data_IF_547665674134
#
_entry.id   IF_547665674134
#
_cell.length_a   1.000
_cell.length_b   1.000
_cell.length_c   1.000
_cell.angle_alpha   90.00
_cell.angle_beta   90.00
_cell.angle_gamma   90.00
#
_symmetry.space_group_name_H-M   'P 1'
#
loop_
_entity.id
_entity.type
_entity.pdbx_description
1 polymer ?
#
# COMPACT_ATOMS: atom_id res chain seq x y z
N UNK A 1 12.03 -64.82 -8.98
CA UNK A 1 11.65 -63.53 -8.27
C UNK A 1 12.53 -62.35 -8.57
N UNK A 2 11.98 -61.61 -9.53
CA UNK A 2 13.03 -60.68 -10.27
C UNK A 2 11.98 -58.92 -9.98
N UNK A 3 12.44 -58.25 -9.06
CA UNK A 3 11.40 -56.87 -8.22
C UNK A 3 12.10 -56.06 -9.59
N UNK A 4 10.95 -55.86 -9.89
CA UNK A 4 10.99 -54.12 -11.37
C UNK A 4 11.05 -53.07 -9.96
N UNK A 5 12.07 -52.38 -10.47
CA UNK A 5 12.55 -51.15 -9.80
C UNK A 5 11.61 -49.80 -10.86
N UNK A 6 10.36 -49.49 -9.84
CA UNK A 6 9.69 -48.04 -10.73
C UNK A 6 10.77 -47.02 -10.58
N UNK A 7 10.39 -46.46 -11.97
CA UNK A 7 11.60 -45.21 -12.27
C UNK A 7 10.52 -43.79 -11.72
N UNK A 8 11.17 -43.21 -10.76
CA UNK A 8 10.30 -41.61 -10.46
C UNK A 8 9.77 -40.59 -11.36
N UNK A 9 9.45 -40.14 -11.17
CA UNK A 9 8.88 -38.79 -12.50
C UNK A 9 9.75 -38.24 -12.59
N UNK A 10 10.41 -37.15 -13.47
CA UNK A 10 11.37 -36.38 -13.54
C UNK A 10 10.63 -35.14 -13.32
N UNK A 11 10.78 -34.09 -12.08
CA UNK A 11 10.68 -32.76 -12.09
C UNK A 11 10.76 -32.16 -13.25
N UNK A 12 9.95 -31.38 -13.88
CA UNK A 12 9.72 -30.45 -15.03
C UNK A 12 10.49 -29.36 -14.23
N UNK A 13 12.13 -29.27 -15.22
CA UNK A 13 12.25 -27.52 -14.93
C UNK A 13 11.61 -26.80 -15.07
N UNK A 14 11.04 -25.87 -14.84
CA UNK A 14 10.64 -24.63 -15.82
C UNK A 14 11.14 -23.76 -16.52
N UNK A 15 10.86 -23.39 -17.77
CA UNK A 15 11.63 -23.07 -18.98
C UNK A 15 12.04 -21.76 -18.15
N UNK A 16 13.32 -20.94 -18.57
CA UNK A 16 13.58 -19.63 -18.24
C UNK A 16 12.86 -19.04 -19.17
N UNK A 17 12.68 -17.96 -18.52
CA UNK A 17 10.98 -17.17 -19.16
C UNK A 17 11.78 -16.24 -20.22
N UNK A 18 11.26 -16.36 -21.33
CA UNK A 18 11.95 -15.76 -22.44
C UNK A 18 11.85 -14.10 -22.06
N UNK A 19 12.84 -13.53 -23.34
CA UNK A 19 13.06 -12.11 -23.06
C UNK A 19 11.65 -11.01 -23.86
N UNK A 20 10.93 -12.24 -24.58
CA UNK A 20 9.06 -11.80 -24.77
C UNK A 20 8.19 -11.42 -23.71
N UNK A 21 8.64 -12.39 -22.90
CA UNK A 21 7.77 -12.49 -21.46
C UNK A 21 8.00 -11.40 -20.72
N UNK A 22 9.00 -10.48 -20.91
CA UNK A 22 9.92 -9.29 -20.41
C UNK A 22 9.37 -8.55 -20.78
N UNK A 23 9.41 -8.03 -22.31
CA UNK A 23 9.19 -7.10 -23.07
C UNK A 23 7.39 -7.14 -22.08
N UNK A 24 6.51 -8.14 -22.88
CA UNK A 24 5.56 -8.20 -22.65
C UNK A 24 5.14 -7.75 -21.33
N UNK A 25 5.36 -8.35 -20.03
CA UNK A 25 5.77 -7.59 -18.58
C UNK A 25 5.78 -6.02 -18.45
N UNK A 26 6.58 -5.41 -19.04
CA UNK A 26 7.34 -4.40 -19.05
C UNK A 26 6.30 -3.41 -19.58
N UNK A 27 5.64 -3.86 -21.06
CA UNK A 27 4.96 -2.39 -21.68
C UNK A 27 3.32 -2.95 -20.55
N UNK A 28 2.92 -4.28 -20.12
CA UNK A 28 1.77 -4.08 -19.00
C UNK A 28 2.09 -2.80 -17.98
N UNK A 29 3.13 -3.17 -17.54
CA UNK A 29 2.71 -2.42 -16.38
C UNK A 29 3.75 -1.21 -16.65
N UNK A 30 4.14 -0.74 -17.72
CA UNK A 30 4.16 1.33 -18.29
C UNK A 30 2.84 1.52 -18.42
N UNK A 31 2.06 0.72 -19.32
CA UNK A 31 0.74 1.24 -19.46
C UNK A 31 -0.04 1.90 -18.71
N UNK A 32 0.14 0.76 -17.36
CA UNK A 32 -0.42 0.81 -15.89
C UNK A 32 -0.09 2.18 -14.99
N UNK A 33 0.88 2.28 -14.88
CA UNK A 33 2.07 3.19 -14.00
C UNK A 33 1.47 4.46 -14.89
N UNK A 34 1.47 4.42 -16.09
CA UNK A 34 1.79 5.77 -16.98
C UNK A 34 0.77 6.06 -17.75
N UNK A 35 -0.95 6.05 -17.06
CA UNK A 35 -2.12 6.38 -17.72
C UNK A 35 -1.93 7.66 -19.01
N UNK A 36 -2.49 7.75 -19.91
CA UNK A 36 -2.49 8.36 -21.34
C UNK A 36 -3.09 9.75 -21.66
N UNK A 37 -1.69 10.82 -21.10
CA UNK A 37 -3.14 11.86 -20.75
C UNK A 37 -4.39 12.33 -22.11
N UNK A 38 -5.46 12.82 -21.65
CA UNK A 38 -6.41 12.86 -22.33
C UNK A 38 -6.01 13.47 -24.11
N UNK A 39 -5.95 13.03 -24.98
CA UNK A 39 -5.79 13.59 -26.55
C UNK A 39 -6.12 15.38 -26.44
N UNK A 40 -5.03 15.83 -27.33
CA UNK A 40 -5.46 17.54 -27.25
C UNK A 40 -6.51 17.44 -28.01
N UNK A 41 -7.11 18.07 -28.14
CA UNK A 41 -8.50 18.91 -29.03
C UNK A 41 -8.30 18.76 -30.16
N UNK A 42 -8.61 18.27 -31.22
CA UNK A 42 -8.11 18.52 -32.62
C UNK A 42 -7.96 19.99 -33.01
N UNK A 43 -6.80 20.63 -33.02
CA UNK A 43 -6.57 21.90 -33.49
C UNK A 43 -6.98 22.13 -34.96
N UNK A 44 -7.74 23.13 -35.18
CA UNK A 44 -8.43 22.81 -36.68
C UNK A 44 -7.02 23.07 -37.83
N UNK A 45 -5.80 23.07 -37.46
CA UNK A 45 -4.41 23.18 -37.96
C UNK A 45 -4.21 22.08 -39.48
N UNK A 46 -4.41 20.76 -38.52
CA UNK A 46 -3.89 19.42 -39.79
C UNK A 46 -4.88 18.36 -40.47
N UNK A 47 -4.92 19.45 -41.57
CA UNK A 47 -6.16 18.77 -42.54
C UNK A 47 -4.63 18.74 -43.66
N UNK A 48 -3.85 18.83 -43.58
CA UNK A 48 -3.13 17.88 -44.52
C UNK A 48 -1.94 17.41 -44.12
N UNK A 49 -2.27 16.19 -43.90
CA UNK A 49 -0.65 15.14 -43.77
C UNK A 49 -1.21 13.55 -44.18
N UNK A 50 -0.41 13.06 -44.79
CA UNK A 50 -0.69 11.88 -45.49
C UNK A 50 -0.84 10.71 -44.69
N UNK A 51 -2.15 9.83 -44.72
CA UNK A 51 -2.59 8.74 -44.08
C UNK A 51 -1.84 7.05 -44.55
N UNK A 52 -0.67 7.55 -43.54
CA UNK A 52 -0.04 6.20 -43.52
C UNK A 52 1.44 6.20 -42.71
N UNK A 53 1.37 6.30 -41.54
CA UNK A 53 2.14 5.85 -40.71
C UNK A 53 1.86 6.53 -39.34
N UNK A 54 1.80 5.63 -38.04
CA UNK A 54 1.89 6.29 -36.84
C UNK A 54 2.73 7.47 -36.41
N UNK A 55 1.88 8.33 -35.56
CA UNK A 55 3.22 9.73 -35.43
C UNK A 55 3.91 8.98 -34.19
N UNK A 56 5.17 9.16 -34.14
CA UNK A 56 6.11 8.43 -33.45
C UNK A 56 5.63 9.55 -31.82
N UNK A 57 5.28 8.61 -31.00
CA UNK A 57 5.04 8.98 -29.38
C UNK A 57 6.92 9.23 -29.19
N UNK A 58 7.25 10.39 -28.75
CA UNK A 58 8.14 11.25 -28.14
C UNK A 58 8.82 9.87 -27.34
N UNK A 59 10.09 9.38 -28.03
CA UNK A 59 10.90 8.46 -27.42
C UNK A 59 11.56 8.76 -26.22
N UNK A 60 10.92 9.42 -25.20
CA UNK A 60 11.21 9.45 -23.81
C UNK A 60 11.76 8.53 -22.91
N UNK A 61 13.15 8.38 -23.03
CA UNK A 61 14.19 7.33 -22.26
C UNK A 61 13.16 6.44 -21.99
N UNK A 62 14.12 5.25 -22.19
CA UNK A 62 13.75 3.73 -21.92
C UNK A 62 14.05 3.44 -20.25
N UNK A 63 13.61 3.79 -19.95
CA UNK A 63 13.98 3.73 -17.87
C UNK A 63 13.09 2.90 -17.25
N UNK A 64 13.43 2.04 -16.39
CA UNK A 64 12.72 0.86 -15.75
C UNK A 64 11.75 1.61 -14.79
N UNK A 65 10.51 1.14 -14.58
CA UNK A 65 9.13 1.73 -14.13
C UNK A 65 9.43 1.21 -12.63
N UNK A 66 9.62 2.61 -11.53
CA UNK A 66 10.19 2.38 -10.14
C UNK A 66 9.04 2.47 -9.39
N UNK A 67 8.78 1.31 -8.70
CA UNK A 67 7.72 1.31 -7.68
C UNK A 67 8.26 1.56 -6.36
N UNK A 68 7.67 2.18 -5.63
CA UNK A 68 7.87 2.06 -3.75
C UNK A 68 6.69 1.86 -3.41
N UNK A 69 6.73 0.89 -2.50
CA UNK A 69 5.09 0.09 -1.87
C UNK A 69 5.52 -0.08 -1.01
N UNK A 70 6.29 0.49 0.33
CA UNK A 70 5.98 0.59 1.96
C UNK A 70 7.10 2.39 1.98
N UNK A 71 6.15 3.11 2.45
CA UNK A 71 6.33 3.86 3.12
C UNK A 71 5.87 4.75 3.83
N UNK A 72 6.29 5.78 4.36
CA UNK A 72 5.80 6.09 5.76
C UNK A 72 5.77 8.14 5.59
N UNK A 73 4.72 8.75 6.19
CA UNK A 73 4.62 9.89 6.64
C UNK A 73 4.51 10.49 7.90
N UNK A 74 4.79 11.78 8.26
CA UNK A 74 4.16 12.20 9.54
C UNK A 74 2.91 11.92 9.93
N UNK A 75 1.92 11.46 8.83
CA UNK A 75 0.47 11.32 9.81
C UNK A 75 0.63 9.25 10.45
N UNK A 76 1.70 9.00 10.32
CA UNK A 76 2.29 7.64 11.49
C UNK A 76 3.21 8.41 11.92
N UNK A 77 4.91 7.74 11.68
CA UNK A 77 5.90 8.22 12.26
C UNK A 77 7.00 8.21 11.30
N UNK A 78 6.79 8.70 9.95
CA UNK A 78 7.40 9.06 9.28
C UNK A 78 7.88 10.39 9.62
N UNK A 79 8.79 11.64 9.03
CA UNK A 79 9.41 12.88 9.06
C UNK A 79 8.69 13.59 8.07
N UNK A 80 8.70 13.02 6.79
CA UNK A 80 7.79 14.22 5.67
C UNK A 80 6.26 14.06 5.84
N UNK A 81 5.90 15.07 5.39
CA UNK A 81 4.47 14.96 4.78
C UNK A 81 4.57 14.07 3.93
N UNK A 82 2.76 14.07 3.67
CA UNK A 82 2.52 13.19 1.91
C UNK A 82 3.13 13.84 1.01
N UNK A 83 2.78 15.39 0.87
CA UNK A 83 3.67 16.36 -0.53
C UNK A 83 4.85 15.83 -0.69
N UNK A 84 5.76 16.26 1.12
CA UNK A 84 7.34 15.82 0.69
C UNK A 84 7.89 14.76 0.52
N UNK A 85 6.82 13.32 0.93
CA UNK A 85 7.46 12.27 0.54
C UNK A 85 7.09 12.41 -0.74
N UNK A 86 5.74 12.56 -1.77
CA UNK A 86 5.65 12.42 -2.92
C UNK A 86 6.94 13.19 -3.61
N UNK A 87 7.64 14.83 -3.31
CA UNK A 87 8.55 15.17 -4.36
C UNK A 87 9.86 14.43 -4.00
N UNK A 88 9.78 13.86 -2.43
CA UNK A 88 10.92 13.05 -2.60
C UNK A 88 11.20 12.02 -3.71
N UNK A 89 9.73 10.95 -3.72
CA UNK A 89 10.09 9.98 -4.90
C UNK A 89 10.10 10.30 -5.87
N UNK A 90 9.55 11.57 -6.46
CA UNK A 90 10.14 12.14 -8.02
C UNK A 90 10.94 12.35 -8.06
N UNK A 91 11.89 12.94 -7.15
CA UNK A 91 13.31 13.42 -7.39
C UNK A 91 14.49 11.83 -7.72
N UNK A 92 13.58 11.17 -6.58
CA UNK A 92 14.33 9.73 -6.98
C UNK A 92 13.85 8.73 -8.62
N UNK A 93 12.86 9.28 -8.79
CA UNK A 93 12.36 8.71 -10.44
C UNK A 93 11.25 8.15 -9.96
N UNK A 94 10.70 7.47 -9.17
CA UNK A 94 9.94 6.84 -8.54
C UNK A 94 8.46 7.08 -9.43
N UNK A 95 7.57 6.31 -10.01
CA UNK A 95 6.28 6.33 -10.97
C UNK A 95 4.97 6.15 -10.34
N UNK A 96 5.41 4.95 -9.41
CA UNK A 96 4.21 4.47 -8.26
C UNK A 96 4.42 4.55 -6.94
N UNK A 97 3.44 4.97 -5.97
CA UNK A 97 3.74 5.15 -5.14
C UNK A 97 2.90 4.53 -4.12
N UNK A 98 3.46 3.89 -3.15
CA UNK A 98 2.33 3.39 -2.20
C UNK A 98 2.72 3.75 -0.99
N UNK A 99 1.58 5.15 -0.13
CA UNK A 99 1.91 5.52 1.12
C UNK A 99 1.22 4.58 1.90
N UNK A 100 1.80 4.35 3.08
CA UNK A 100 1.44 2.45 4.27
C UNK A 100 1.53 3.17 5.53
N UNK A 101 1.42 4.59 6.03
CA UNK A 101 1.21 4.74 7.10
C UNK A 101 0.86 3.93 8.37
N UNK A 102 1.71 4.09 9.43
CA UNK A 102 0.69 2.79 10.03
C UNK A 102 -0.59 3.46 10.76
N UNK A 103 -1.16 2.23 10.59
CA UNK A 103 -2.70 2.14 10.81
C UNK A 103 -3.73 3.28 10.68
N UNK A 104 -3.37 3.98 9.90
CA UNK A 104 -4.00 5.30 8.88
C UNK A 104 -4.13 5.04 7.29
N UNK A 105 -4.94 6.24 6.96
CA UNK A 105 -4.89 6.35 5.41
C UNK A 105 -5.05 7.90 5.28
N UNK A 106 -5.29 8.35 6.55
CA UNK A 106 -5.56 10.07 6.71
C UNK A 106 -4.44 10.94 5.59
N UNK A 107 -3.06 10.09 5.32
CA UNK A 107 -2.24 11.07 4.40
C UNK A 107 -2.76 11.13 3.18
N UNK A 108 -3.23 9.94 2.39
CA UNK A 108 -3.93 9.60 1.02
C UNK A 108 -3.83 10.54 0.35
N UNK A 109 -5.11 11.10 0.76
CA UNK A 109 -6.02 12.61 -0.11
C UNK A 109 -4.60 13.74 -0.42
N UNK A 110 -3.90 13.89 0.76
CA UNK A 110 -2.79 14.95 0.67
C UNK A 110 -1.44 14.49 -0.56
N UNK A 111 -1.18 12.76 -0.65
CA UNK A 111 -0.56 12.42 -1.35
C UNK A 111 -0.68 12.06 -2.56
N UNK A 112 -2.36 11.50 -3.01
CA UNK A 112 -2.74 11.81 -4.08
C UNK A 112 -2.80 13.66 -4.57
N UNK A 113 -2.79 14.25 -4.15
CA UNK A 113 -3.64 15.56 -4.97
C UNK A 113 -1.57 15.99 -5.13
N UNK A 114 -0.71 15.43 -4.29
CA UNK A 114 0.68 16.10 -4.75
C UNK A 114 1.50 15.29 -5.63
N UNK A 115 0.98 13.99 -6.36
CA UNK A 115 1.62 13.45 -7.26
C UNK A 115 1.01 14.06 -8.10
N UNK A 116 -0.30 14.63 -8.15
CA UNK A 116 -0.72 14.84 -10.23
C UNK A 116 0.32 16.08 -10.28
N UNK A 117 1.08 16.93 -9.53
CA UNK A 117 1.91 17.51 -10.25
C UNK A 117 3.48 16.79 -11.10
N UNK A 118 3.46 15.45 -10.34
CA UNK A 118 4.85 15.19 -10.56
C UNK A 118 4.40 13.92 -12.09
N UNK A 119 3.32 13.69 -12.02
CA UNK A 119 2.41 12.52 -12.98
C UNK A 119 3.10 10.78 -11.95
N UNK A 120 2.80 10.82 -10.63
CA UNK A 120 2.89 9.73 -10.15
C UNK A 120 1.89 9.00 -9.85
N UNK A 121 1.50 8.01 -10.01
CA UNK A 121 0.08 7.17 -9.70
C UNK A 121 0.35 6.62 -7.65
N UNK A 122 -0.11 7.31 -7.14
CA UNK A 122 -0.87 6.79 -5.68
C UNK A 122 -0.97 5.59 -5.83
N UNK A 123 -0.82 4.32 -5.08
CA UNK A 123 -1.44 3.00 -4.30
C UNK A 123 -2.00 3.56 -2.99
N UNK A 124 -3.34 3.92 -2.77
CA UNK A 124 -3.79 4.10 -1.44
C UNK A 124 -3.43 2.48 -0.20
N UNK A 125 -2.55 3.04 0.32
CA UNK A 125 -2.28 1.67 1.71
C UNK A 125 -2.33 2.19 2.64
N UNK A 126 -1.77 1.04 3.69
CA UNK A 126 -1.77 1.02 5.03
C UNK A 126 -0.90 0.21 5.67
N UNK A 127 0.00 0.51 6.59
CA UNK A 127 0.32 -0.79 7.49
C UNK A 127 -0.14 -1.14 8.49
N UNK A 128 -0.88 -2.06 8.81
CA UNK A 128 -1.66 -2.37 9.79
C UNK A 128 -1.16 -3.48 10.69
N UNK A 129 -0.86 -2.72 12.24
CA UNK A 129 -0.46 -3.54 13.12
C UNK A 129 -1.19 -4.81 13.67
N UNK A 130 -0.83 -5.77 13.88
CA UNK A 130 -1.58 -7.04 14.46
C UNK A 130 -0.85 -7.92 15.63
N UNK A 131 -1.35 -8.85 16.07
CA UNK A 131 -0.42 -9.68 16.62
C UNK A 131 -0.98 -11.11 15.59
N UNK A 132 0.33 -11.26 16.02
CA UNK A 132 0.27 -13.25 15.70
C UNK A 132 0.44 -14.05 17.01
N UNK A 133 -0.66 -14.89 17.32
CA UNK A 133 -0.70 -15.47 18.23
C UNK A 133 -0.38 -17.49 17.82
N UNK A 134 0.64 -17.78 18.21
CA UNK A 134 0.80 -18.90 18.16
C UNK A 134 -0.11 -20.33 18.96
N UNK A 135 -1.20 -20.79 18.01
CA UNK A 135 -1.74 -21.67 18.77
C UNK A 135 -1.61 -22.19 19.98
N UNK A 136 -0.41 -22.95 19.69
CA UNK A 136 0.06 -23.56 21.14
C UNK A 136 1.06 -22.95 22.60
N UNK A 137 1.02 -21.34 22.27
CA UNK A 137 1.76 -20.81 23.46
C UNK A 137 1.04 -19.80 23.24
N UNK A 138 0.08 -19.96 24.61
CA UNK A 138 -1.17 -18.94 25.73
C UNK A 138 0.24 -17.68 26.14
N UNK A 139 -0.48 -16.37 25.57
CA UNK A 139 0.25 -15.77 26.03
C UNK A 139 1.53 -14.57 25.72
N UNK A 140 2.25 -15.75 24.34
CA UNK A 140 3.17 -15.24 23.45
C UNK A 140 2.64 -14.68 21.95
N UNK A 141 1.66 -13.40 21.88
CA UNK A 141 1.61 -13.14 20.73
C UNK A 141 3.19 -11.73 20.66
N UNK A 142 3.19 -12.60 18.94
CA UNK A 142 4.44 -11.49 18.14
C UNK A 142 4.11 -10.49 17.62
N UNK A 143 4.37 -8.84 17.79
CA UNK A 143 4.00 -8.27 16.85
C UNK A 143 4.47 -8.55 15.60
N UNK A 144 3.44 -8.44 14.32
CA UNK A 144 3.24 -8.33 12.89
C UNK A 144 2.69 -7.29 12.35
N UNK A 145 3.16 -6.64 11.20
CA UNK A 145 2.46 -5.78 10.22
C UNK A 145 2.54 -6.35 8.94
N UNK A 146 1.11 -5.85 8.43
CA UNK A 146 0.00 -6.64 7.24
C UNK A 146 0.23 -5.22 6.79
N UNK A 147 0.51 -4.83 5.29
CA UNK A 147 0.80 -3.75 4.62
C UNK A 147 -0.77 -4.53 3.56
N UNK A 148 -1.48 -3.45 3.57
CA UNK A 148 -2.73 -3.42 2.38
C UNK A 148 -2.41 -2.58 1.32
N UNK A 149 -3.06 -2.62 0.03
CA UNK A 149 -3.11 -2.04 -1.29
C UNK A 149 -4.53 -2.18 -2.00
N UNK A 150 -4.71 -0.66 -1.71
CA UNK A 150 -5.97 -0.49 -1.95
C UNK A 150 -6.41 0.07 -3.79
N UNK A 151 -7.34 -0.51 -4.36
CA UNK A 151 -7.50 0.73 -6.09
C UNK A 151 -7.96 2.17 -5.77
N UNK A 152 -7.70 2.72 -6.64
CA UNK A 152 -8.23 4.59 -6.55
C UNK A 152 -9.26 4.46 -6.45
N UNK A 153 -10.42 3.72 -5.79
CA UNK A 153 -11.34 3.87 -5.36
C UNK A 153 -11.20 3.74 -3.50
N UNK A 154 -10.26 3.17 -3.29
CA UNK A 154 -9.74 2.96 -1.89
C UNK A 154 -10.71 1.58 -1.22
N UNK A 155 -11.07 1.36 -0.09
CA UNK A 155 -11.51 -0.43 0.27
C UNK A 155 -13.30 -0.13 -0.40
N UNK A 156 -13.64 -1.33 -0.45
CA UNK A 156 -15.15 -1.30 -0.50
C UNK A 156 -16.59 -1.43 0.44
N UNK A 157 -15.49 -1.66 1.68
CA UNK A 157 -15.75 -1.70 2.94
C UNK A 157 -15.34 -0.71 4.36
N UNK A 158 -15.36 0.95 3.65
CA UNK A 158 -14.49 1.93 4.64
C UNK A 158 -14.46 2.29 5.62
N UNK A 159 -16.02 1.93 6.35
CA UNK A 159 -16.04 1.67 7.72
C UNK A 159 -15.60 0.57 8.87
N UNK A 160 -15.55 -0.29 7.91
CA UNK A 160 -15.14 -1.96 8.77
C UNK A 160 -13.45 -1.34 9.26
N UNK A 161 -13.01 -0.89 7.58
CA UNK A 161 -11.48 -0.67 8.15
C UNK A 161 -11.13 0.30 9.00
N UNK A 162 -12.21 1.44 8.81
CA UNK A 162 -11.52 2.46 9.49
C UNK A 162 -12.22 2.42 11.29
N UNK A 163 -12.89 1.64 11.34
CA UNK A 163 -12.77 1.36 12.77
C UNK A 163 -12.20 0.20 13.35
N UNK A 164 -11.63 -0.41 12.59
CA UNK A 164 -10.39 -2.01 13.14
C UNK A 164 -9.04 -0.25 13.04
N UNK A 165 -8.91 0.47 12.50
CA UNK A 165 -7.51 1.48 12.26
C UNK A 165 -8.02 1.95 13.35
N UNK A 166 -8.75 2.74 13.71
CA UNK A 166 -9.49 3.50 14.73
C UNK A 166 -8.75 3.07 16.06
N UNK A 167 -9.40 1.59 16.55
CA UNK A 167 -9.27 1.21 17.86
C UNK A 167 -7.54 0.49 18.18
N UNK A 168 -6.93 0.45 17.09
CA UNK A 168 -5.11 0.39 17.00
C UNK A 168 -5.15 1.60 17.19
N UNK A 169 -5.20 2.38 16.92
CA UNK A 169 -5.10 3.57 17.58
C UNK A 169 -5.23 4.51 18.59
N UNK A 170 -6.13 4.07 19.43
CA UNK A 170 -6.68 3.92 20.96
C UNK A 170 -5.66 3.25 21.69
N UNK A 171 -5.64 2.20 21.31
CA UNK A 171 -4.53 1.12 22.07
C UNK A 171 -2.79 1.82 21.91
N UNK A 172 -2.53 2.58 20.70
CA UNK A 172 -1.60 3.04 20.86
C UNK A 172 -0.99 4.36 22.42
N UNK A 173 -2.16 4.82 21.80
CA UNK A 173 -2.35 6.10 23.33
C UNK A 173 -1.93 5.03 24.73
N UNK A 174 -3.19 4.65 24.42
CA UNK A 174 -2.67 3.67 26.66
C UNK A 174 -1.28 2.78 26.42
N UNK A 175 -0.95 2.28 25.18
CA UNK A 175 0.54 1.68 25.56
C UNK A 175 1.56 2.69 25.61
N UNK A 176 1.95 3.94 25.15
CA UNK A 176 2.39 5.17 25.10
C UNK A 176 2.63 5.41 26.78
N UNK A 177 1.19 5.63 27.10
CA UNK A 177 1.70 5.89 28.83
C UNK A 177 1.67 5.34 29.50
N UNK A 178 1.56 3.68 29.55
CA UNK A 178 2.13 2.34 30.15
C UNK A 178 4.00 2.14 29.60
N UNK A 179 3.78 3.07 28.64
CA UNK A 179 5.51 2.91 28.10
C UNK A 179 5.92 4.02 28.99
N UNK A 180 5.75 5.04 29.10
CA UNK A 180 5.72 6.41 30.31
C UNK A 180 6.37 6.12 31.48
N UNK A 181 5.38 5.47 32.11
CA UNK A 181 5.06 4.87 33.50
C UNK A 181 6.65 3.95 33.94
N UNK A 182 6.57 3.01 33.13
CA UNK A 182 7.45 2.13 32.83
C UNK A 182 9.34 2.92 33.35
N UNK A 183 9.22 3.69 32.06
CA UNK A 183 10.15 4.58 31.46
C UNK A 183 10.57 5.21 33.20
N UNK A 184 9.71 5.71 34.10
CA UNK A 184 9.56 6.70 34.90
C UNK A 184 10.12 6.14 35.77
N UNK A 185 9.82 4.42 36.33
CA UNK A 185 10.15 3.68 37.25
C UNK A 185 11.71 3.08 36.89
N UNK A 186 12.39 3.11 35.88
CA UNK A 186 13.50 3.18 34.94
C UNK A 186 14.57 4.41 35.50
N UNK A 187 13.95 5.26 36.17
CA UNK A 187 14.49 6.70 36.41
C UNK A 187 14.97 7.59 34.74
N UNK A 188 14.13 7.21 33.61
CA UNK A 188 13.79 7.63 32.64
C UNK A 188 13.04 8.75 32.21
N UNK A 189 12.27 9.29 33.34
CA UNK A 189 10.91 10.46 32.99
C UNK A 189 10.99 11.25 31.78
N UNK A 190 10.03 10.78 30.61
CA UNK A 190 9.59 11.52 29.47
C UNK A 190 7.95 11.96 29.80
N UNK A 191 7.97 13.10 29.65
CA UNK A 191 7.00 13.98 29.81
C UNK A 191 5.49 13.62 28.20
N UNK A 192 4.59 13.16 28.84
CA UNK A 192 3.50 13.29 27.65
C UNK A 192 3.35 14.11 26.45
N UNK A 193 3.49 15.26 26.96
CA UNK A 193 3.53 16.10 25.82
C UNK A 193 4.60 16.34 25.46
N UNK A 194 5.39 15.84 25.65
CA UNK A 194 6.70 15.91 24.69
C UNK A 194 6.99 14.96 23.35
N UNK A 195 5.69 13.61 23.91
CA UNK A 195 5.71 12.41 22.76
C UNK A 195 4.93 12.90 22.19
N UNK A 196 3.54 13.84 22.28
CA UNK A 196 2.60 14.02 21.81
C UNK A 196 3.18 15.22 20.78
N UNK A 197 3.87 16.31 21.40
CA UNK A 197 4.23 17.06 20.17
C UNK A 197 5.07 16.26 19.29
N UNK A 198 5.85 15.79 19.34
CA UNK A 198 6.91 14.90 18.16
C UNK A 198 5.88 13.79 17.63
N UNK A 199 4.81 13.21 18.17
CA UNK A 199 3.64 12.26 17.28
C UNK A 199 3.16 13.19 16.12
N UNK A 200 3.22 14.82 16.62
CA UNK A 200 1.99 15.31 15.82
C UNK A 200 0.49 15.43 16.17
N UNK A 201 -0.17 16.72 15.63
CA UNK A 201 -1.60 16.37 15.99
C UNK A 201 -2.21 15.40 15.32
N UNK A 202 -3.43 14.77 16.07
CA UNK A 202 -3.95 13.80 15.72
C UNK A 202 -3.38 12.54 15.48
N UNK A 203 -1.98 11.84 15.26
CA UNK A 203 -1.11 11.34 15.57
C UNK A 203 -1.05 10.55 16.69
N UNK A 204 -1.26 8.98 16.39
CA UNK A 204 -1.38 7.96 17.82
C UNK A 204 0.20 7.94 18.24
N UNK A 205 0.78 8.15 19.53
CA UNK A 205 2.16 7.94 19.75
C UNK A 205 2.31 6.25 19.58
N UNK A 206 3.43 5.90 18.55
CA UNK A 206 4.17 4.38 18.31
C UNK A 206 5.78 5.07 19.51
N UNK A 207 5.80 3.48 19.41
CA UNK A 207 7.36 3.36 19.62
C UNK A 207 8.78 4.42 19.21
N UNK A 208 8.46 4.97 18.48
CA UNK A 208 9.13 5.27 17.65
C UNK A 208 9.70 6.58 18.17
N UNK A 209 8.04 7.16 18.27
CA UNK A 209 7.71 8.63 18.99
C UNK A 209 8.43 8.31 20.74
N UNK A 210 8.00 7.74 21.09
CA UNK A 210 8.76 7.88 22.73
C UNK A 210 10.31 7.69 22.49
N UNK A 211 11.17 7.02 21.43
CA UNK A 211 12.37 6.40 21.38
C UNK A 211 13.17 8.39 20.70
N UNK A 212 12.56 9.00 20.24
CA UNK A 212 12.61 9.86 19.52
C UNK A 212 12.45 11.06 20.77
N UNK A 213 11.28 10.93 21.75
CA UNK A 213 11.37 11.98 23.26
C UNK A 213 12.59 11.60 24.00
N UNK A 214 12.86 10.17 23.94
CA UNK A 214 14.16 9.84 24.66
C UNK A 214 15.58 10.34 24.48
N UNK A 215 15.88 10.63 23.06
CA UNK A 215 16.88 11.09 22.18
C UNK A 215 17.12 12.71 22.56
N UNK A 216 15.97 12.91 22.10
CA UNK A 216 15.82 14.35 22.74
C UNK A 216 15.76 15.80 24.10
N UNK A 217 15.70 14.68 25.37
CA UNK A 217 15.65 14.19 26.56
C UNK A 217 16.84 14.00 27.47
N UNK A 218 17.98 13.61 26.21
CA UNK A 218 19.03 13.36 25.99
C UNK A 218 19.35 11.89 27.29
N UNK A 219 18.75 10.89 27.39
CA UNK A 219 18.73 9.79 28.07
C UNK A 219 19.54 8.27 26.79
N UNK A 220 19.08 8.78 26.00
CA UNK A 220 19.66 7.53 25.13
C UNK A 220 20.25 8.62 23.67
N UNK A 221 21.91 8.12 23.15
CA UNK A 221 22.45 8.98 21.81
C UNK A 221 21.73 9.03 20.66
N UNK A 222 21.12 7.78 20.43
CA UNK A 222 20.10 7.36 19.05
C UNK A 222 18.97 6.72 19.50
N UNK A 223 18.40 6.39 18.22
CA UNK A 223 16.86 5.75 18.25
C UNK A 223 17.31 4.59 18.45
N UNK A 224 18.28 3.53 17.87
CA UNK A 224 18.74 2.05 17.75
C UNK A 224 19.19 2.21 19.47
N UNK A 225 19.78 3.00 20.16
CA UNK A 225 19.73 2.16 21.54
C UNK A 225 18.45 2.55 22.42
N UNK A 226 17.42 3.31 22.38
CA UNK A 226 16.44 3.42 22.71
C UNK A 226 15.68 2.08 23.15
N UNK A 227 15.73 1.72 21.59
CA UNK A 227 15.22 0.21 20.99
C UNK A 227 16.07 -1.00 22.04
N UNK A 228 16.90 -0.67 21.66
CA UNK A 228 18.06 -1.90 22.49
C UNK A 228 17.82 -2.52 23.91
N UNK A 229 17.56 -0.70 24.55
CA UNK A 229 17.96 -0.85 26.11
C UNK A 229 16.73 -0.77 26.50
N UNK A 230 15.75 -0.14 26.07
CA UNK A 230 13.97 -0.19 26.74
C UNK A 230 13.08 -0.33 25.61
N UNK A 231 12.68 -0.21 24.55
CA UNK A 231 11.55 -0.34 23.95
C UNK A 231 11.29 -1.27 23.07
N UNK A 232 12.25 -2.07 22.98
CA UNK A 232 12.28 -3.81 21.55
C UNK A 232 11.31 -4.84 22.69
N UNK A 233 10.93 -5.49 21.68
CA UNK A 233 9.54 -6.19 22.03
C UNK A 233 9.93 -6.89 23.69
N UNK A 234 10.92 -6.95 23.95
CA UNK A 234 11.19 -7.77 25.04
C UNK A 234 12.21 -6.66 25.76
N UNK A 235 12.18 -5.60 25.84
CA UNK A 235 12.41 -4.37 26.73
C UNK A 235 11.71 -4.08 27.89
N UNK A 236 12.59 -3.48 28.82
CA UNK A 236 11.68 -3.53 29.82
C UNK A 236 10.75 -2.44 30.35
N UNK A 237 10.92 -1.76 29.16
CA UNK A 237 9.61 -0.01 29.08
C UNK A 237 8.64 -0.55 28.08
N UNK A 238 8.78 -2.42 27.51
CA UNK A 238 7.78 -2.39 26.46
C UNK A 238 6.63 -2.67 26.95
N UNK A 239 4.68 -2.40 26.51
CA UNK A 239 4.25 -2.52 26.76
C UNK A 239 3.37 -3.08 25.54
N UNK A 240 2.25 -4.06 25.54
CA UNK A 240 1.60 -4.52 24.72
C UNK A 240 0.26 -3.35 24.14
N UNK A 241 -0.08 -3.38 22.88
CA UNK A 241 -1.35 -2.55 22.57
C UNK A 241 -2.56 -3.47 22.71
N UNK A 242 -3.88 -2.83 21.94
CA UNK A 242 -4.75 -3.49 21.39
C UNK A 242 -4.37 -4.04 19.95
N UNK A 243 -3.61 -4.63 19.41
CA UNK A 243 -3.52 -4.59 18.12
C UNK A 243 -4.51 -6.25 17.82
N UNK A 244 -5.31 -6.62 16.77
CA UNK A 244 -6.09 -7.42 16.20
C UNK A 244 -5.25 -8.43 15.93
N UNK A 245 -6.18 -9.81 16.18
CA UNK A 245 -5.09 -10.61 15.15
C UNK A 245 -4.65 -11.28 13.51
N UNK A 246 -3.92 -11.34 13.40
CA UNK A 246 -2.92 -11.19 11.77
C UNK A 246 -3.86 -11.72 11.14
N UNK A 247 -4.83 -12.59 11.51
CA UNK A 247 -5.31 -13.60 10.44
C UNK A 247 -6.54 -13.00 10.19
N UNK A 248 -7.30 -12.11 11.24
CA UNK A 248 -8.49 -11.37 11.16
C UNK A 248 -8.23 -9.94 10.16
N UNK A 249 -6.95 -9.32 10.36
CA UNK A 249 -6.30 -8.62 9.68
C UNK A 249 -6.20 -8.90 8.04
N UNK A 250 -5.72 -10.24 8.08
CA UNK A 250 -5.66 -10.30 6.84
C UNK A 250 -7.09 -10.94 5.93
N UNK A 251 -7.99 -11.26 6.65
CA UNK A 251 -9.09 -11.61 6.25
C UNK A 251 -9.80 -10.16 5.98
N UNK A 252 -10.19 -9.48 6.70
CA UNK A 252 -10.91 -8.01 6.78
C UNK A 252 -9.78 -7.20 5.21
N UNK A 253 -8.70 -7.56 5.12
CA UNK A 253 -7.79 -7.17 4.30
C UNK A 253 -8.98 -7.15 2.64
N UNK A 254 -8.86 -8.82 2.91
CA UNK A 254 -9.51 -9.46 1.60
C UNK A 254 -10.82 -9.42 1.18
N UNK A 255 -11.89 -8.54 2.57
CA UNK A 255 -13.33 -8.40 2.30
C UNK A 255 -13.06 -7.44 2.01
N UNK A 256 -12.64 -6.13 2.54
CA UNK A 256 -12.55 -4.50 1.62
C UNK A 256 -11.99 -4.25 0.67
N UNK A 257 -11.24 -5.19 -0.36
CA UNK A 257 -11.28 -5.53 -1.90
C UNK A 257 -9.62 -5.01 -1.63
N UNK A 258 -9.23 -5.30 -0.81
CA UNK A 258 -7.15 -5.12 -0.63
C UNK A 258 -6.25 -6.07 -1.40
N UNK A 259 -4.88 -5.72 -1.50
CA UNK A 259 -3.88 -7.12 -1.33
C UNK A 259 -3.14 -6.59 -0.34
N UNK A 260 -3.31 -7.97 0.36
CA UNK A 260 -2.63 -8.03 1.72
C UNK A 260 -0.84 -8.62 1.69
N UNK A 261 0.35 -8.00 2.06
CA UNK A 261 1.24 -8.72 1.99
C UNK A 261 2.07 -8.58 3.38
N UNK A 262 2.78 -9.30 4.21
CA UNK A 262 3.23 -8.90 5.18
C UNK A 262 4.73 -8.84 5.16
N UNK A 263 4.64 -7.32 6.08
CA UNK A 263 5.90 -6.77 5.69
C UNK A 263 7.18 -7.16 6.41
N UNK A 264 8.11 -6.76 6.22
CA UNK A 264 9.39 -6.78 7.04
C UNK A 264 9.82 -8.31 7.67
N UNK A 265 9.53 -9.34 6.76
CA UNK A 265 9.58 -10.57 8.32
C UNK A 265 10.78 -11.08 8.44
N UNK A 266 11.75 -10.50 7.90
CA UNK A 266 13.23 -10.61 8.61
C UNK A 266 13.45 -10.39 10.32
N UNK A 267 12.35 -9.67 10.49
CA UNK A 267 12.56 -8.88 12.37
C UNK A 267 11.46 -10.26 12.89
N UNK A 268 11.21 -10.91 12.62
CA UNK A 268 9.83 -11.71 12.85
C UNK A 268 11.04 -13.21 13.34
N UNK A 269 10.52 -13.70 14.71
CA UNK A 269 11.04 -15.15 15.75
C UNK A 269 11.16 -16.27 14.98
N UNK A 270 9.86 -16.19 14.21
CA UNK A 270 9.61 -17.43 13.43
C UNK A 270 9.00 -17.30 12.02
N UNK A 271 9.26 -16.94 11.22
CA UNK A 271 8.69 -16.46 9.56
C UNK A 271 7.78 -17.47 9.15
N UNK A 272 8.42 -18.65 8.79
CA UNK A 272 7.42 -20.07 8.28
C UNK A 272 6.34 -20.26 8.94
N UNK A 273 6.28 -20.39 10.33
CA UNK A 273 4.92 -20.57 10.76
C UNK A 273 3.89 -19.14 10.46
N UNK A 274 4.12 -17.98 10.82
CA UNK A 274 3.39 -17.11 10.74
C UNK A 274 3.16 -17.13 9.26
N UNK A 275 3.74 -17.01 8.37
CA UNK A 275 3.95 -16.91 6.41
C UNK A 275 2.22 -18.05 6.62
N UNK A 276 2.71 -19.36 6.87
CA UNK A 276 2.12 -20.53 6.57
C UNK A 276 0.59 -20.29 7.15
N UNK A 277 0.35 -19.49 8.22
CA UNK A 277 -0.90 -19.22 9.33
C UNK A 277 -1.39 -17.83 8.22
N UNK A 278 -0.91 -17.27 8.25
CA UNK A 278 -1.63 -15.83 7.19
C UNK A 278 -1.85 -16.43 5.51
N UNK A 279 -0.71 -17.40 5.31
CA UNK A 279 -1.53 -17.40 4.27
C UNK A 279 -2.89 -18.39 3.99
N UNK A 280 -3.25 -19.71 4.93
CA UNK A 280 -4.26 -19.99 5.39
C UNK A 280 -5.41 -19.07 5.75
N UNK A 281 -5.07 -17.69 5.88
CA UNK A 281 -6.09 -16.55 5.81
C UNK A 281 -6.20 -15.91 4.93
N UNK A 282 -6.13 -15.76 3.89
CA UNK A 282 -5.36 -15.66 2.64
C UNK A 282 -4.48 -14.51 2.18
N UNK A 283 -3.44 -14.27 2.79
CA UNK A 283 -2.45 -13.73 2.57
C UNK A 283 -1.91 -13.50 0.67
N UNK A 284 -1.83 -12.59 0.35
CA UNK A 284 -1.31 -12.33 -1.27
C UNK A 284 0.10 -12.40 -1.54
N UNK A 285 0.94 -11.72 -0.60
CA UNK A 285 2.42 -11.57 -0.59
C UNK A 285 2.91 -11.54 0.34
N UNK A 286 4.49 -10.71 0.47
CA UNK A 286 5.27 -11.05 1.54
C UNK A 286 6.71 -9.89 1.26
N UNK A 287 7.29 -9.56 1.61
CA UNK A 287 8.51 -8.32 1.57
C UNK A 287 9.61 -9.45 1.50
N UNK A 288 10.63 -9.10 0.10
CA UNK A 288 11.52 -10.36 0.05
C UNK A 288 12.75 -9.53 -0.36
N UNK A 289 12.15 -8.54 -0.95
CA UNK A 289 13.12 -7.11 -1.39
C UNK A 289 13.64 -6.31 -0.37
N UNK A 290 14.77 -5.42 0.29
CA UNK A 290 15.17 -4.56 0.56
C UNK A 290 16.03 -3.26 -0.03
N UNK A 291 16.53 -2.20 0.32
CA UNK A 291 17.63 -2.22 -0.56
C UNK A 291 19.10 -2.10 -1.21
N UNK A 292 19.28 -2.93 0.02
CA UNK A 292 20.37 -3.68 0.17
C UNK A 292 20.04 -5.22 -0.75
N UNK A 293 19.30 -5.31 -1.77
CA UNK A 293 18.51 -6.49 -2.53
C UNK A 293 17.51 -7.39 -1.81
N UNK A 294 18.11 -9.02 -2.12
CA UNK A 294 16.59 -9.75 -2.22
C UNK A 294 17.42 -10.25 -0.55
N UNK A 295 16.17 -10.61 0.36
CA UNK A 295 16.85 -11.27 1.95
C UNK A 295 17.04 -12.54 1.44
N UNK A 296 17.92 -13.39 2.26
CA UNK A 296 18.08 -14.86 1.41
C UNK A 296 17.32 -15.91 2.59
N UNK A 297 16.87 -16.82 1.94
CA UNK A 297 15.60 -17.45 2.44
C UNK A 297 13.93 -17.03 2.02
N UNK A 298 13.87 -16.19 2.25
CA UNK A 298 12.72 -15.51 2.14
C UNK A 298 11.93 -15.32 0.77
N UNK A 299 12.57 -15.73 -0.71
CA UNK A 299 12.51 -15.71 -1.26
C UNK A 299 11.53 -17.14 -1.89
N UNK A 300 12.09 -18.30 -1.07
CA UNK A 300 11.83 -19.66 -1.32
C UNK A 300 11.04 -19.62 -0.16
N UNK A 301 10.39 -19.15 1.00
CA UNK A 301 9.48 -18.98 1.64
C UNK A 301 8.54 -18.62 1.19
N UNK A 302 8.64 -17.57 0.18
CA UNK A 302 7.43 -16.85 -0.68
C UNK A 302 7.09 -18.13 -1.65
N UNK A 303 8.39 -18.63 -2.24
CA UNK A 303 7.73 -19.65 -3.40
C UNK A 303 7.03 -21.01 -2.59
N UNK A 304 7.63 -21.05 -1.63
CA UNK A 304 6.96 -22.53 -0.76
C UNK A 304 5.33 -22.57 -0.53
N UNK A 305 4.99 -21.17 -0.37
CA UNK A 305 3.30 -20.64 -0.01
C UNK A 305 2.67 -19.65 -1.61
N UNK A 306 3.52 -19.62 -2.53
CA UNK A 306 2.88 -18.82 -3.59
C UNK A 306 2.67 -17.77 -3.26
N UNK A 307 3.53 -17.13 -2.84
CA UNK A 307 3.35 -15.57 -2.22
C UNK A 307 3.66 -14.95 -3.18
N UNK A 308 3.01 -13.74 -3.49
CA UNK A 308 3.94 -12.25 -4.39
C UNK A 308 5.39 -11.96 -3.46
N UNK A 309 6.69 -12.10 -4.46
CA UNK A 309 7.29 -11.29 -3.69
C UNK A 309 7.73 -10.39 -4.38
N UNK A 310 7.52 -9.09 -3.24
CA UNK A 310 7.28 -7.32 -2.88
C UNK A 310 8.53 -7.12 -2.14
N UNK A 311 8.64 -5.84 -2.05
CA UNK A 311 9.35 -5.18 -1.11
C UNK A 311 8.96 -3.73 -1.42
N UNK A 312 9.50 -2.96 -0.08
CA UNK A 312 9.65 -1.51 -0.39
C UNK A 312 10.74 -0.95 0.59
N UNK A 313 11.02 0.94 0.69
CA UNK A 313 11.94 0.93 1.32
C UNK A 313 12.00 0.92 2.60
N UNK A 314 10.63 0.89 3.17
CA UNK A 314 10.25 1.18 4.59
C UNK A 314 10.76 2.45 5.57
N UNK A 315 10.64 3.50 4.03
CA UNK A 315 10.93 5.08 4.53
C UNK A 315 10.29 5.57 5.25
N UNK A 316 10.95 6.55 6.26
CA UNK A 316 10.31 7.36 7.36
C UNK A 316 10.99 8.47 7.52
N UNK A 317 12.38 9.08 6.60
CA UNK A 317 12.73 10.42 6.10
C UNK A 317 13.31 10.38 7.63
N UNK A 318 13.97 9.67 8.51
CA UNK A 318 14.78 9.79 9.81
C UNK A 318 15.93 10.21 9.45
N UNK A 319 16.13 10.19 8.03
CA UNK A 319 18.17 11.14 8.06
C UNK A 319 19.26 10.04 8.14
N UNK A 320 20.59 9.80 8.12
CA UNK A 320 21.08 9.45 8.13
C UNK A 320 21.98 8.13 7.58
N UNK A 321 23.06 7.33 7.73
CA UNK A 321 23.33 6.32 6.38
C UNK A 321 22.44 4.98 6.92
N UNK A 322 21.60 5.03 8.24
CA UNK A 322 20.85 3.31 8.57
C UNK A 322 19.59 3.46 8.02
N UNK A 323 18.72 4.39 6.98
CA UNK A 323 17.95 4.46 6.36
C UNK A 323 18.12 4.20 4.80
N UNK A 324 17.07 3.33 4.46
CA UNK A 324 17.16 3.17 2.58
C UNK A 324 16.13 4.64 2.11
N UNK A 325 16.68 5.00 0.93
CA UNK A 325 15.88 6.51 0.85
C UNK A 325 14.84 5.71 -0.26
N UNK A 326 13.87 6.80 -0.39
CA UNK A 326 12.66 6.09 -1.30
C UNK A 326 12.88 5.85 -2.51
N UNK A 327 12.52 4.53 -3.05
CA UNK A 327 12.37 4.12 -4.34
C UNK A 327 14.02 3.48 -4.65
N UNK A 328 14.70 3.14 -3.52
CA UNK A 328 15.75 1.60 -3.66
C UNK A 328 16.16 0.32 -3.79
N UNK A 329 14.63 0.39 -3.39
CA UNK A 329 14.05 -1.17 -3.75
C UNK A 329 13.73 -1.44 -5.50
N UNK A 330 14.74 -2.13 -6.15
CA UNK A 330 14.70 -2.32 -7.50
C UNK A 330 13.48 -3.70 -7.65
N UNK A 331 12.42 -3.84 -8.09
CA UNK A 331 11.49 -5.10 -7.90
C UNK A 331 12.15 -5.64 -9.98
N UNK A 332 11.63 -6.87 -9.87
CA UNK A 332 11.67 -7.29 -11.41
C UNK A 332 10.72 -7.20 -12.05
N UNK A 333 10.50 -6.64 -13.43
CA UNK A 333 9.48 -6.29 -14.11
C UNK A 333 8.09 -7.41 -14.02
N UNK A 334 8.32 -8.29 -13.89
CA UNK A 334 7.42 -9.70 -13.95
C UNK A 334 7.25 -9.87 -12.51
N UNK A 335 7.60 -9.07 -10.96
CA UNK A 335 6.89 -8.76 -9.97
C UNK A 335 6.24 -8.29 -10.27
N UNK A 336 6.21 -7.26 -10.56
CA UNK A 336 5.72 -5.63 -10.87
C UNK A 336 4.05 -6.11 -11.56
N UNK A 337 4.24 -7.22 -12.75
CA UNK A 337 3.28 -6.96 -13.64
C UNK A 337 2.69 -8.68 -12.89
N UNK A 338 3.31 -9.44 -11.71
CA UNK A 338 2.29 -10.13 -11.19
C UNK A 338 1.57 -9.92 -10.07
N UNK A 339 2.15 -8.81 -9.20
CA UNK A 339 1.42 -7.90 -8.24
C UNK A 339 0.07 -6.96 -9.30
N UNK A 340 -0.09 -6.43 -10.20
CA UNK A 340 -0.65 -5.73 -10.64
C UNK A 340 -1.75 -7.38 -11.51
N UNK A 341 -1.43 -8.20 -11.74
CA UNK A 341 -2.62 -9.17 -12.60
C UNK A 341 -3.44 -9.76 -11.52
N UNK A 342 -2.31 -9.89 -10.16
CA UNK A 342 -3.25 -10.16 -8.94
C UNK A 342 -4.43 -9.21 -8.25
N UNK A 343 -4.05 -7.57 -8.50
CA UNK A 343 -4.36 -6.66 -8.02
C UNK A 343 -5.92 -5.75 -8.37
N UNK A 344 -5.55 -6.20 -9.63
CA UNK A 344 -6.44 -5.46 -11.04
C UNK A 344 -8.26 -6.35 -10.46
N UNK A 345 -8.49 -7.82 -10.56
CA UNK A 345 -9.12 -8.55 -10.44
C UNK A 345 -10.06 -7.91 -8.84
N UNK A 346 -9.00 -7.97 -8.18
CA UNK A 346 -9.42 -7.82 -7.00
C UNK A 346 -9.78 -5.74 -6.59
N UNK A 347 -9.36 -5.52 -7.04
CA UNK A 347 -9.57 -3.79 -7.15
C UNK A 347 -10.41 -3.69 -8.04
N UNK A 348 -11.05 -4.72 -8.84
CA UNK A 348 -11.86 -4.22 -10.33
C UNK A 348 -13.45 -4.22 -9.47
N UNK A 349 -13.41 -5.41 -8.56
CA UNK A 349 -14.92 -5.79 -7.84
C UNK A 349 -14.78 -5.13 -6.37
N UNK A 350 -14.16 -4.96 -6.42
CA UNK A 350 -14.07 -3.40 -5.07
C UNK A 350 -14.92 -1.91 -5.17
N UNK A 351 -14.41 -1.65 -6.81
CA UNK A 351 -15.10 -0.40 -7.58
C UNK A 351 -16.10 -0.76 -7.63
N UNK A 352 -16.82 -1.75 -8.37
CA UNK A 352 -18.08 -2.31 -8.43
C UNK A 352 -18.89 -2.01 -7.14
N UNK A 353 -18.31 -3.02 -6.31
CA UNK A 353 -18.72 -2.52 -5.20
C UNK A 353 -19.37 -1.27 -4.56
N UNK A 354 -18.16 0.03 -4.26
CA UNK A 354 -18.37 0.73 -4.47
C UNK A 354 -19.12 1.62 -5.56
N UNK A 355 -19.43 1.53 -6.42
CA UNK A 355 -20.15 2.14 -7.08
C UNK A 355 -21.34 1.67 -7.47
N UNK A 356 -21.95 0.20 -7.27
CA UNK A 356 -22.63 -0.01 -6.72
C UNK A 356 -24.09 0.70 -5.28
N UNK A 357 -23.40 0.47 -4.48
CA UNK A 357 -23.38 1.48 -2.79
C UNK A 357 -23.94 2.63 -3.49
N UNK A 358 -22.85 3.25 -4.15
CA UNK A 358 -23.19 5.16 -4.41
C UNK A 358 -24.29 4.80 -5.05
N UNK A 359 -24.96 4.62 -6.24
CA UNK A 359 -25.93 3.91 -7.27
C UNK A 359 -27.07 3.95 -6.50
N UNK A 360 -27.37 3.09 -4.82
CA UNK A 360 -28.25 2.79 -4.10
C UNK A 360 -28.72 3.90 -3.58
N UNK A 361 -27.64 4.68 -2.70
CA UNK A 361 -27.58 5.78 -2.21
C UNK A 361 -26.59 7.55 -2.69
N UNK A 362 -26.76 7.82 -3.38
CA UNK A 362 -26.51 9.26 -4.19
C UNK A 362 -26.59 10.23 -3.45
N UNK A 363 -24.96 10.54 -2.19
CA UNK A 363 -25.01 11.66 -1.81
C UNK A 363 -23.33 12.11 -1.79
N UNK A 364 -23.35 13.49 -1.15
CA UNK A 364 -22.00 14.44 -1.38
C UNK A 364 -20.80 13.71 -0.66
N UNK A 365 -21.49 12.90 0.47
CA UNK A 365 -20.55 12.39 1.73
C UNK A 365 -19.96 10.95 0.87
N UNK A 366 -20.65 9.81 0.06
CA UNK A 366 -20.76 9.01 -0.34
C UNK A 366 -19.72 8.82 -2.29
N UNK A 367 -20.20 10.27 -2.37
CA UNK A 367 -18.96 10.60 -3.32
C UNK A 367 -17.55 11.17 -3.02
N UNK A 368 -17.42 11.96 -2.14
CA UNK A 368 -16.42 12.29 -1.43
C UNK A 368 -15.18 11.37 -0.81
N UNK A 369 -16.09 9.83 -0.21
CA UNK A 369 -15.74 8.77 0.09
C UNK A 369 -14.50 7.92 -1.29
N UNK A 370 -15.36 8.26 -2.36
CA UNK A 370 -14.84 7.49 -3.69
C UNK A 370 -13.69 8.44 -3.82
N UNK A 371 -13.82 9.64 -3.80
CA UNK A 371 -12.76 10.49 -4.19
C UNK A 371 -11.33 10.93 -3.41
N UNK A 372 -11.49 10.26 -2.23
CA UNK A 372 -10.57 10.78 -1.05
C UNK A 372 -9.23 9.82 -2.01
N UNK A 373 -9.18 8.92 -2.57
CA UNK A 373 -8.17 7.95 -2.75
C UNK A 373 -8.11 7.97 -4.52
N UNK A 374 -8.33 9.21 -4.75
CA UNK A 374 -8.54 8.84 -6.30
C UNK A 374 -8.31 10.20 -7.09
N UNK A 375 -8.21 10.53 -8.29
CA UNK A 375 -8.82 12.16 -8.98
C UNK A 375 -9.18 11.79 -10.61
N UNK A 376 -10.98 12.71 -10.12
CA UNK A 376 -11.01 13.02 -11.17
C UNK A 376 -10.41 14.13 -12.24
N UNK A 377 -9.69 13.40 -13.45
CA UNK A 377 -9.14 14.66 -14.25
C UNK A 377 -10.29 15.62 -14.36
N UNK A 378 -9.65 16.43 -14.52
CA UNK A 378 -10.95 17.83 -15.34
C UNK A 378 -11.60 18.02 -13.69
N UNK A 379 -11.23 19.29 -12.85
CA UNK A 379 -11.93 19.96 -12.15
C UNK A 379 -12.00 21.45 -12.35
N UNK A 380 -11.09 21.90 -12.93
CA UNK A 380 -10.70 23.33 -13.31
C UNK A 380 -11.56 23.86 -14.12
N UNK A 381 -12.65 23.15 -15.34
CA UNK A 381 -13.53 23.54 -15.98
C UNK A 381 -14.71 22.68 -16.23
N UNK A 382 -15.88 22.89 -15.83
CA UNK A 382 -16.86 22.56 -15.93
C UNK A 382 -18.26 23.39 -14.55
N UNK A 383 -19.54 23.42 -15.29
CA UNK A 383 -20.24 24.21 -14.91
C UNK A 383 -21.06 22.83 -14.04
N UNK A 384 -22.88 22.76 -12.92
CA UNK A 384 -22.76 22.06 -11.93
C UNK A 384 -22.98 20.44 -12.47
N UNK A 385 -22.05 20.01 -11.99
CA UNK A 385 -21.61 18.55 -12.39
C UNK A 385 -23.36 17.48 -12.37
N UNK A 386 -23.37 16.73 -13.57
CA UNK A 386 -23.96 15.02 -13.47
C UNK A 386 -23.48 14.25 -12.42
N UNK A 387 -22.77 14.39 -11.02
CA UNK A 387 -21.80 13.93 -10.93
C UNK A 387 -21.83 11.99 -10.92
N UNK A 388 -23.01 11.37 -11.08
CA UNK A 388 -22.78 10.28 -11.52
C UNK A 388 -21.95 10.20 -12.22
N UNK A 389 -22.02 10.08 -13.64
CA UNK A 389 -21.28 9.55 -15.04
C UNK A 389 -20.13 9.88 -15.00
N UNK A 390 -19.81 11.00 -13.94
CA UNK A 390 -18.56 11.31 -14.11
C UNK A 390 -17.76 10.42 -12.98
N UNK A 391 -17.61 10.04 -12.41
CA UNK A 391 -17.35 9.29 -11.41
C UNK A 391 -17.57 7.98 -12.03
N UNK A 392 -18.55 7.23 -12.54
CA UNK A 392 -18.32 5.79 -13.24
C UNK A 392 -17.17 5.92 -14.00
N UNK A 393 -16.92 7.33 -14.82
CA UNK A 393 -15.99 7.67 -16.44
C UNK A 393 -14.53 7.43 -15.45
N UNK A 394 -14.26 7.96 -14.06
CA UNK A 394 -12.90 8.38 -13.71
C UNK A 394 -12.85 6.57 -13.36
N UNK A 395 -13.28 6.29 -11.99
CA UNK A 395 -13.32 4.58 -12.00
C UNK A 395 -12.86 3.25 -13.35
N UNK A 396 -13.90 3.99 -14.27
CA UNK A 396 -12.96 3.11 -15.53
C UNK A 396 -11.79 3.70 -15.89
N UNK A 397 -11.98 4.82 -16.65
CA UNK A 397 -10.54 5.39 -16.88
C UNK A 397 -9.28 5.21 -16.15
N UNK A 398 -9.68 5.22 -15.03
CA UNK A 398 -8.24 4.72 -14.22
C UNK A 398 -7.60 3.02 -14.14
N UNK A 399 -8.57 2.34 -14.71
CA UNK A 399 -8.14 0.86 -14.87
C UNK A 399 -8.76 0.12 -15.93
N UNK A 400 -9.05 0.91 -17.32
CA UNK A 400 -9.49 0.08 -18.13
C UNK A 400 -8.42 -0.13 -19.11
N UNK A 401 -8.29 -1.24 -20.23
CA UNK A 401 -7.84 -1.38 -21.58
C UNK A 401 -9.53 -1.78 -21.87
N UNK A 402 -9.70 -1.61 -23.42
CA UNK A 402 -10.87 -1.17 -24.02
C UNK A 402 -11.83 -2.03 -23.94
N UNK A 403 -11.81 -3.48 -23.45
CA UNK A 403 -12.60 -5.15 -23.46
C UNK A 403 -13.43 -4.70 -22.03
N UNK A 404 -12.72 -4.24 -20.78
CA UNK A 404 -13.67 -4.06 -19.93
C UNK A 404 -14.40 -2.91 -19.83
N UNK A 405 -14.59 -1.65 -20.45
CA UNK A 405 -16.01 -1.17 -20.81
C UNK A 405 -17.62 -1.46 -20.39
N UNK A 406 -17.28 -2.58 -21.18
CA UNK A 406 -19.20 -3.88 -21.53
C UNK A 406 -19.06 -4.09 -20.88
N UNK A 407 -18.95 -4.13 -19.22
CA UNK A 407 -19.40 -5.21 -18.23
C UNK A 407 -20.60 -4.41 -18.00
N UNK A 408 -21.65 -5.65 -18.05
CA UNK A 408 -23.28 -5.22 -17.70
C UNK A 408 -23.68 -4.68 -16.22
N UNK A 409 -22.69 -5.32 -15.22
CA UNK A 409 -22.98 -4.73 -13.95
C UNK A 409 -22.59 -3.38 -13.78
N UNK A 410 -21.82 -2.97 -14.82
CA UNK A 410 -21.21 -1.10 -14.78
C UNK A 410 -22.42 -0.65 -15.72
N UNK A 411 -23.02 -1.38 -16.76
CA UNK A 411 -24.02 -0.51 -17.48
C UNK A 411 -25.33 -0.13 -16.84
N UNK A 412 -25.73 -1.41 -15.73
CA UNK A 412 -26.73 -1.31 -14.41
C UNK A 412 -26.26 -0.25 -13.46
N UNK A 413 -25.23 0.03 -13.38
CA UNK A 413 -24.70 1.20 -12.44
C UNK A 413 -25.13 2.57 -13.27
N UNK A 414 -24.66 2.85 -14.29
CA UNK A 414 -25.02 3.98 -15.32
C UNK A 414 -26.23 4.52 -15.74
N UNK A 415 -27.13 3.80 -15.49
CA UNK A 415 -28.56 3.75 -16.04
C UNK A 415 -28.98 3.76 -14.59
N UNK A 416 -28.98 3.56 -13.38
CA UNK A 416 -29.11 3.94 -11.99
C UNK A 416 -29.43 5.61 -11.65
N UNK A 417 -27.57 5.77 -11.94
CA UNK A 417 -27.21 6.71 -12.21
C UNK A 417 -27.70 8.02 -12.77
N UNK A 418 -27.56 7.55 -14.10
CA UNK A 418 -28.96 8.58 -15.16
C UNK A 418 -30.07 9.00 -14.85
N UNK A 419 -30.75 7.85 -14.22
CA UNK A 419 -31.91 8.40 -13.62
C UNK A 419 -31.88 9.01 -12.56
N UNK A 420 -30.98 8.85 -11.74
CA UNK A 420 -30.92 10.11 -11.01
C UNK A 420 -30.51 11.45 -11.47
N UNK A 421 -30.20 11.14 -12.14
CA UNK A 421 -29.37 13.06 -12.84
C UNK A 421 -30.77 13.83 -13.24
N UNK A 422 -31.37 12.64 -13.82
CA UNK A 422 -32.62 12.63 -14.44
C UNK A 422 -33.84 13.66 -13.41
N UNK A 423 -33.69 13.08 -12.30
CA UNK A 423 -34.87 13.67 -11.32
C UNK A 423 -34.60 14.64 -10.36
N UNK A 424 -33.38 15.35 -10.67
CA UNK A 424 -33.11 16.69 -9.95
C UNK A 424 -32.94 17.40 -11.16
#
# INVERSE_FOLDING_TARGET
>A
MGSKKKSKPSRSRKKPRTSADQALALDYVRAWAYPVPPLPEPSAADADADDFLPAQAARGGGGDVLFELHSHSNHSDGFLSPSALVERAHRNGVKVLALTDHDTMAGIPEAVLAASKFGIRIIPGVEISALYNPREVAGAGEPVHILAYYGTCGPSRPDELYNMLLSIRDGRYLRAENMLAKLNILKVPIKWEHVTKIAGEGVAPGRLHVARAMVEAGYVENVRQAFNKYLGNDGPAYARGSEPFAEAVVQLISRTGGISALAHPWSLKNPDAIVRSLKGAGLNGMEVYRSDGKVDGFSELAEKYGLLKLGGSDFHGRGGKDESDIGTVKLAITTLCGFLKMARPIWCSAMKDILHKFAEEPSSTNLGNILKFGRLTNVDDFSPIDTGIDVVNFCLSSWSSNDEMEDVELEEVRLKLAHYGAQR
#
